data_IF_227190053829
#
_entry.id   IF_227190053829
#
_cell.length_a   1.000
_cell.length_b   1.000
_cell.length_c   1.000
_cell.angle_alpha   90.00
_cell.angle_beta   90.00
_cell.angle_gamma   90.00
#
_symmetry.space_group_name_H-M   'P 1'
#
loop_
_entity.id
_entity.type
_entity.pdbx_description
1 polymer ?
#
# COMPACT_ATOMS: atom_id res chain seq x y z
N UNK A 1 4.32 17.63 -2.18
CA UNK A 1 4.84 17.54 -3.79
C UNK A 1 5.41 16.60 -4.32
N UNK A 2 4.86 15.59 -4.97
CA UNK A 2 5.61 14.79 -6.29
C UNK A 2 4.93 14.18 -7.28
N UNK A 3 4.38 15.48 -8.00
CA UNK A 3 3.85 15.43 -9.64
C UNK A 3 4.95 14.31 -10.39
N UNK A 4 6.69 14.48 -10.73
CA UNK A 4 7.46 14.18 -11.85
C UNK A 4 7.84 12.73 -11.04
N UNK A 5 7.87 11.64 -10.07
CA UNK A 5 8.25 10.48 -10.07
C UNK A 5 7.09 9.99 -9.84
N UNK A 6 5.81 10.06 -9.60
CA UNK A 6 4.76 9.68 -9.42
C UNK A 6 4.49 9.16 -10.94
N UNK A 7 4.71 10.00 -11.79
CA UNK A 7 4.08 9.67 -13.37
C UNK A 7 5.27 8.71 -13.93
N UNK A 8 6.62 8.73 -13.58
CA UNK A 8 7.20 7.97 -14.08
C UNK A 8 7.18 6.39 -13.77
N UNK A 9 7.13 6.22 -12.34
CA UNK A 9 6.17 4.59 -11.73
C UNK A 9 4.81 4.45 -12.28
N UNK A 10 4.03 5.41 -12.86
CA UNK A 10 2.69 5.14 -12.75
C UNK A 10 2.91 4.48 -14.62
N UNK A 11 4.15 4.93 -15.52
CA UNK A 11 4.20 4.99 -16.57
C UNK A 11 5.28 3.49 -17.20
N UNK A 12 5.98 3.43 -16.17
CA UNK A 12 6.50 1.91 -16.26
C UNK A 12 5.92 1.02 -15.52
N UNK A 13 4.44 1.01 -15.06
CA UNK A 13 3.90 0.04 -14.60
C UNK A 13 3.33 -0.82 -15.39
N UNK A 14 2.96 -0.95 -16.81
CA UNK A 14 2.54 -1.73 -17.86
C UNK A 14 3.45 -2.84 -18.06
N UNK A 15 5.12 -2.56 -17.96
CA UNK A 15 6.09 -2.77 -18.39
C UNK A 15 6.05 -4.06 -17.01
N UNK A 16 5.64 -3.92 -16.18
CA UNK A 16 6.31 -5.12 -14.92
C UNK A 16 4.97 -5.58 -14.47
N UNK A 17 4.02 -5.09 -14.70
CA UNK A 17 2.32 -5.71 -14.49
C UNK A 17 2.41 -7.02 -14.13
N UNK A 18 3.20 -7.77 -15.08
CA UNK A 18 3.47 -9.46 -15.38
C UNK A 18 3.90 -10.05 -14.10
N UNK A 19 5.21 -8.92 -13.31
CA UNK A 19 5.88 -9.57 -12.81
C UNK A 19 5.07 -10.18 -11.34
N UNK A 20 5.89 -11.03 -10.65
CA UNK A 20 5.28 -11.42 -9.00
C UNK A 20 5.64 -9.98 -8.07
N UNK A 21 5.19 -9.96 -7.11
CA UNK A 21 4.71 -8.88 -6.51
C UNK A 21 5.92 -8.53 -5.73
N UNK A 22 6.58 -9.26 -5.59
CA UNK A 22 8.14 -8.73 -4.71
C UNK A 22 8.99 -8.26 -6.19
N UNK A 23 8.93 -8.62 -7.07
CA UNK A 23 9.64 -8.06 -8.13
C UNK A 23 9.62 -6.50 -8.91
N UNK A 24 8.12 -6.11 -8.72
CA UNK A 24 7.87 -5.24 -9.02
C UNK A 24 7.92 -4.26 -7.80
N UNK A 25 7.98 -4.39 -6.47
CA UNK A 25 8.75 -3.64 -5.77
C UNK A 25 10.13 -3.11 -5.75
N UNK A 26 10.99 -4.15 -6.30
CA UNK A 26 12.02 -3.50 -6.63
C UNK A 26 12.32 -3.29 -7.68
N UNK A 27 11.72 -3.13 -8.71
CA UNK A 27 11.68 -2.22 -9.87
C UNK A 27 10.98 -0.96 -9.55
N UNK A 28 10.31 -0.53 -9.09
CA UNK A 28 9.53 0.74 -8.68
C UNK A 28 10.85 1.21 -7.65
N UNK A 29 10.81 0.72 -6.75
CA UNK A 29 11.99 1.62 -5.71
C UNK A 29 13.03 1.78 -6.77
N UNK A 30 13.50 1.35 -7.25
CA UNK A 30 14.55 1.69 -8.69
C UNK A 30 13.99 2.31 -9.10
N UNK A 31 13.12 2.67 -9.73
CA UNK A 31 12.52 3.83 -10.54
C UNK A 31 12.42 5.04 -10.07
N UNK A 32 11.78 5.10 -8.83
CA UNK A 32 11.69 6.17 -8.10
C UNK A 32 12.79 6.56 -7.29
N UNK A 33 13.68 5.90 -7.23
CA UNK A 33 15.03 6.10 -6.36
C UNK A 33 15.15 6.22 -4.88
N UNK A 34 14.04 5.50 -4.63
CA UNK A 34 13.57 5.74 -3.08
C UNK A 34 12.83 4.29 -2.89
N UNK A 35 12.72 4.11 -1.40
CA UNK A 35 12.00 2.71 -1.27
C UNK A 35 10.30 3.73 -0.66
N UNK A 36 9.71 3.02 -1.34
CA UNK A 36 8.06 2.65 -1.27
C UNK A 36 7.95 2.06 0.48
N UNK A 37 7.25 2.82 1.60
CA UNK A 37 6.84 1.95 2.48
C UNK A 37 5.55 2.04 3.10
N UNK A 38 5.03 3.16 2.24
CA UNK A 38 3.43 3.44 2.75
C UNK A 38 2.81 2.23 1.56
N UNK A 39 1.73 1.87 2.29
CA UNK A 39 0.46 0.72 1.25
C UNK A 39 -0.52 1.30 1.78
N UNK A 40 -0.66 2.59 2.35
CA UNK A 40 -1.81 3.14 3.39
C UNK A 40 -2.91 3.22 1.46
N UNK A 41 -4.16 2.92 1.98
CA UNK A 41 -5.02 3.20 0.84
C UNK A 41 -5.88 4.48 1.14
N UNK A 42 -5.36 5.58 2.16
CA UNK A 42 -5.53 6.75 2.26
C UNK A 42 -4.52 7.60 2.47
N UNK A 43 -4.37 8.55 0.94
CA UNK A 43 -3.74 9.71 0.87
C UNK A 43 -3.90 10.95 1.75
N UNK A 44 -3.04 10.82 2.81
CA UNK A 44 -3.54 11.68 4.02
C UNK A 44 -2.56 12.75 4.09
N UNK A 45 -3.13 14.01 3.54
CA UNK A 45 -2.34 15.50 3.42
C UNK A 45 -1.69 15.77 4.67
N UNK A 46 -0.80 16.47 4.28
CA UNK A 46 -0.17 17.24 6.09
C UNK A 46 -0.60 18.62 5.89
N UNK A 47 -1.95 18.48 6.86
CA UNK A 47 -2.61 19.99 6.97
C UNK A 47 -2.41 20.33 8.09
N UNK A 48 -2.66 21.48 8.34
CA UNK A 48 -3.25 22.21 10.12
C UNK A 48 -4.39 23.09 9.38
N UNK A 49 -5.11 23.11 10.33
CA UNK A 49 -6.14 24.19 10.14
C UNK A 49 -5.42 25.73 10.85
N UNK A 50 -5.72 26.99 9.90
CA UNK A 50 -5.52 28.34 10.06
C UNK A 50 -6.16 28.99 11.42
N UNK A 51 -6.23 30.03 11.23
CA UNK A 51 -7.01 31.12 12.40
C UNK A 51 -8.51 30.98 12.09
N UNK A 52 -9.00 31.00 10.79
CA UNK A 52 -9.95 31.25 10.29
C UNK A 52 -10.53 29.62 9.77
N UNK A 53 -9.77 28.67 10.17
CA UNK A 53 -10.14 26.97 10.18
C UNK A 53 -10.25 26.18 8.81
N UNK A 54 -9.19 27.06 7.80
CA UNK A 54 -9.08 26.23 6.98
C UNK A 54 -7.86 26.01 6.74
N UNK A 55 -8.04 24.62 5.85
CA UNK A 55 -7.36 23.25 5.95
C UNK A 55 -5.86 24.23 5.33
N UNK A 56 -4.59 24.31 5.48
CA UNK A 56 -3.42 24.52 4.86
C UNK A 56 -2.51 23.79 5.51
N UNK A 57 -1.36 24.13 3.99
CA UNK A 57 -0.06 22.94 3.96
C UNK A 57 0.84 23.26 5.34
N UNK A 58 1.00 21.94 6.68
CA UNK A 58 2.11 22.26 7.14
C UNK A 58 3.49 21.71 7.34
N UNK A 59 3.93 22.40 7.80
CA UNK A 59 5.65 21.80 7.63
C UNK A 59 5.94 20.71 8.67
N UNK A 60 7.03 19.88 8.14
CA UNK A 60 7.46 19.03 9.55
C UNK A 60 7.86 19.66 10.91
N UNK A 61 8.59 21.03 10.69
CA UNK A 61 9.09 21.13 11.61
C UNK A 61 8.06 22.11 12.95
N UNK A 62 6.97 22.95 11.97
CA UNK A 62 6.07 23.31 12.80
C UNK A 62 4.88 22.10 13.36
N UNK A 63 4.60 20.66 13.05
CA UNK A 63 3.96 19.72 13.72
C UNK A 63 5.36 19.13 14.52
N UNK A 64 6.27 19.23 14.45
CA UNK A 64 7.04 18.56 15.54
C UNK A 64 6.82 19.64 16.72
N UNK A 65 7.18 20.95 16.48
CA UNK A 65 6.44 22.50 17.52
C UNK A 65 5.13 22.23 18.24
N UNK A 66 3.96 21.53 17.48
CA UNK A 66 2.64 21.98 17.83
C UNK A 66 2.06 20.27 18.72
N UNK A 67 2.47 19.53 18.02
CA UNK A 67 2.54 18.31 18.25
C UNK A 67 3.51 16.92 18.82
N UNK A 68 4.66 17.34 18.98
CA UNK A 68 5.57 17.04 19.84
C UNK A 68 6.07 17.02 20.78
N UNK A 69 7.03 18.19 20.91
CA UNK A 69 7.53 18.91 21.47
C UNK A 69 6.59 19.30 23.04
N UNK A 70 5.03 19.60 23.13
CA UNK A 70 4.65 19.76 24.28
C UNK A 70 4.31 18.15 24.87
N UNK A 71 3.79 16.81 24.11
CA UNK A 71 4.04 15.72 25.17
C UNK A 71 5.25 15.25 25.51
N UNK A 72 6.59 15.73 24.92
CA UNK A 72 7.90 15.36 24.97
C UNK A 72 9.14 16.34 24.69
N UNK A 73 9.05 16.92 25.67
CA UNK A 73 10.28 18.07 25.55
C UNK A 73 11.17 18.06 25.43
N UNK A 74 11.85 16.76 25.53
CA UNK A 74 13.40 16.54 25.34
C UNK A 74 13.91 15.65 23.66
N UNK A 75 12.30 15.88 22.80
CA UNK A 75 12.21 15.27 21.46
C UNK A 75 12.99 16.43 20.28
N UNK A 76 14.06 15.59 19.99
CA UNK A 76 14.99 16.09 18.97
C UNK A 76 14.90 15.08 17.92
N UNK A 77 15.30 16.12 16.61
CA UNK A 77 15.15 15.50 14.89
C UNK A 77 16.42 15.79 14.67
N UNK A 78 17.07 14.28 14.26
CA UNK A 78 18.37 13.99 13.37
C UNK A 78 18.55 14.51 12.17
N UNK A 79 18.79 15.65 12.12
CA UNK A 79 18.78 15.65 10.11
C UNK A 79 19.08 15.22 9.29
N UNK A 80 20.37 14.66 9.80
CA UNK A 80 21.54 13.93 8.84
C UNK A 80 20.87 12.07 8.56
N UNK A 81 19.95 11.59 9.60
CA UNK A 81 19.14 10.54 9.48
C UNK A 81 17.75 10.72 8.26
N UNK A 82 17.39 11.63 8.26
CA UNK A 82 16.45 12.30 7.82
C UNK A 82 16.31 11.87 6.57
N UNK A 83 14.65 10.56 6.08
CA UNK A 83 14.73 9.66 4.83
C UNK A 83 13.54 10.49 4.08
N UNK A 84 13.82 11.29 2.98
CA UNK A 84 12.48 11.84 2.39
C UNK A 84 11.76 10.38 2.01
N UNK A 85 10.95 10.08 2.84
CA UNK A 85 9.69 8.50 1.80
C UNK A 85 8.47 9.44 1.23
N UNK A 86 8.32 8.50 0.04
CA UNK A 86 7.01 8.49 -0.61
C UNK A 86 5.99 7.80 -0.17
N UNK A 87 4.46 8.16 -0.72
CA UNK A 87 3.61 7.26 -0.71
C UNK A 87 3.36 7.25 -2.06
N UNK A 88 3.10 6.08 -2.87
CA UNK A 88 2.26 5.55 -3.88
C UNK A 88 1.18 4.79 -2.98
N UNK A 89 -0.13 5.47 -2.95
CA UNK A 89 -1.34 4.72 -3.07
C UNK A 89 -1.70 3.46 -4.20
N UNK A 90 -0.99 2.08 -3.86
CA UNK A 90 -1.08 0.83 -4.31
C UNK A 90 -2.51 1.12 -5.14
N UNK A 91 -3.41 0.72 -4.00
CA UNK A 91 -4.83 0.36 -3.89
C UNK A 91 -5.59 0.87 -4.93
N UNK A 92 -5.11 2.61 -4.92
CA UNK A 92 -6.10 3.57 -5.61
C UNK A 92 -5.10 3.69 -7.28
N UNK A 93 -4.27 3.45 -7.52
CA UNK A 93 -3.46 3.48 -8.88
C UNK A 93 -3.01 2.38 -9.71
N UNK A 94 -2.98 0.67 -8.72
CA UNK A 94 -2.89 -0.16 -9.15
C UNK A 94 -3.84 -1.18 -9.24
N UNK A 95 -4.92 -1.55 -8.33
CA UNK A 95 -5.71 -2.28 -8.71
C UNK A 95 -6.48 -2.50 -9.50
N UNK A 96 -6.08 -3.89 -9.89
CA UNK A 96 -6.63 -4.89 -10.99
C UNK A 96 -7.93 -5.45 -10.14
N UNK A 97 -9.47 -4.76 -10.36
CA UNK A 97 -10.37 -5.66 -10.27
C UNK A 97 -10.34 -6.97 -10.98
N UNK A 98 -10.29 -7.91 -9.60
CA UNK A 98 -10.29 -9.59 -9.93
C UNK A 98 -11.98 -9.88 -9.80
N UNK A 99 -12.13 -9.90 -11.11
CA UNK A 99 -13.76 -10.77 -10.88
C UNK A 99 -14.10 -12.23 -9.74
N UNK A 100 -14.93 -12.20 -8.98
CA UNK A 100 -15.31 -13.61 -8.27
C UNK A 100 -15.69 -14.77 -9.52
N UNK A 101 -15.21 -15.76 -9.26
CA UNK A 101 -15.22 -17.08 -9.99
C UNK A 101 -16.82 -17.34 -9.72
N UNK A 102 -17.36 -17.72 -10.98
CA UNK A 102 -18.76 -17.99 -11.49
C UNK A 102 -19.27 -19.04 -10.50
N UNK A 103 -20.69 -18.85 -9.54
CA UNK A 103 -20.99 -19.63 -8.20
C UNK A 103 -21.29 -21.24 -9.05
N UNK A 104 -21.33 -21.17 -10.12
CA UNK A 104 -21.27 -22.83 -10.99
C UNK A 104 -20.21 -23.44 -10.61
N UNK A 105 -19.13 -22.52 -11.19
CA UNK A 105 -17.57 -23.27 -10.47
C UNK A 105 -17.61 -23.26 -9.59
N UNK A 106 -17.97 -22.44 -8.39
CA UNK A 106 -18.04 -22.71 -6.80
C UNK A 106 -18.74 -24.08 -6.37
N UNK A 107 -19.96 -24.17 -6.86
CA UNK A 107 -20.49 -25.72 -6.64
C UNK A 107 -19.88 -26.99 -7.09
N UNK A 108 -19.43 -26.73 -8.46
CA UNK A 108 -18.78 -28.00 -8.99
C UNK A 108 -17.68 -28.89 -8.01
N UNK A 109 -16.71 -27.17 -7.66
CA UNK A 109 -15.27 -28.13 -6.92
C UNK A 109 -15.88 -28.30 -5.23
N UNK A 110 -16.99 -27.78 -4.67
CA UNK A 110 -17.30 -28.10 -3.32
C UNK A 110 -17.91 -29.88 -3.71
N UNK A 111 -18.77 -30.13 -4.38
CA UNK A 111 -19.41 -31.67 -5.30
C UNK A 111 -18.09 -32.84 -5.39
N UNK A 112 -16.82 -32.06 -6.18
CA UNK A 112 -15.90 -32.55 -6.32
C UNK A 112 -14.81 -33.39 -5.10
N UNK A 113 -15.02 -32.17 -4.11
CA UNK A 113 -14.37 -32.29 -2.97
C UNK A 113 -14.92 -33.11 -2.06
N UNK A 114 -16.24 -32.82 -2.31
CA UNK A 114 -17.02 -34.12 -1.19
C UNK A 114 -16.95 -35.26 -1.61
N UNK A 115 -16.80 -35.62 -3.09
CA UNK A 115 -16.63 -36.70 -3.46
C UNK A 115 -15.42 -37.34 -2.92
N UNK A 116 -14.42 -37.15 -3.51
CA UNK A 116 -12.83 -36.95 -2.65
C UNK A 116 -13.10 -37.20 -1.49
N UNK A 117 -13.71 -36.41 -0.20
CA UNK A 117 -13.81 -36.85 1.26
C UNK A 117 -14.34 -38.42 1.13
N UNK A 118 -15.42 -38.64 0.96
CA UNK A 118 -15.93 -40.33 0.83
C UNK A 118 -15.62 -40.88 0.53
N UNK A 119 -14.84 -41.11 -0.69
CA UNK A 119 -13.96 -41.88 -1.31
C UNK A 119 -12.78 -42.32 -0.21
N UNK A 120 -12.39 -40.93 0.57
CA UNK A 120 -11.15 -41.46 1.39
C UNK A 120 -11.38 -41.42 2.88
N UNK A 121 -12.46 -41.46 3.35
CA UNK A 121 -13.37 -41.95 4.26
C UNK A 121 -13.23 -43.54 4.16
N UNK A 122 -14.17 -43.83 3.24
CA UNK A 122 -14.38 -45.43 2.60
C UNK A 122 -13.06 -46.50 2.82
N UNK A 123 -12.43 -45.54 2.02
CA UNK A 123 -10.82 -46.16 1.78
C UNK A 123 -10.54 -46.68 2.95
N UNK A 124 -10.57 -45.76 4.46
CA UNK A 124 -10.02 -45.92 6.13
C UNK A 124 -10.63 -46.81 6.66
N UNK A 125 -12.19 -47.10 5.99
CA UNK A 125 -12.77 -47.32 7.04
C UNK A 125 -12.72 -49.15 6.23
N UNK A 126 -12.07 -49.54 4.99
CA UNK A 126 -11.82 -50.79 4.58
C UNK A 126 -10.46 -51.58 5.12
#
# INVERSE_FOLDING_TARGET
>A
MLEPTKQKVLDYYPKVKALKEGAKDLAWNKIAGFNFHNRSQENIPFLKKDEDGKLVPQTIEEYFETEVLPHFPEGWVDENKTKIGYEINFTKYFYEFKPLRPLAEIKADILAFEEKVLKTEKKVLE
#
